data_IF_095414173846
#
_entry.id   IF_095414173846
#
_cell.length_a   1.000
_cell.length_b   1.000
_cell.length_c   1.000
_cell.angle_alpha   90.00
_cell.angle_beta   90.00
_cell.angle_gamma   90.00
#
_symmetry.space_group_name_H-M   'P 1'
#
loop_
_entity.id
_entity.type
_entity.pdbx_description
1 polymer ?
#
# COMPACT_ATOMS: atom_id res chain seq x y z
N UNK A 1 4.86 -3.95 -38.56
CA UNK A 1 5.76 -5.14 -38.21
C UNK A 1 5.39 -5.78 -36.52
N UNK A 2 5.26 -6.99 -36.14
CA UNK A 2 4.88 -7.49 -34.48
C UNK A 2 6.12 -7.30 -34.44
N UNK A 3 7.58 -7.26 -34.48
CA UNK A 3 8.89 -6.76 -33.66
C UNK A 3 8.73 -5.21 -33.22
N UNK A 4 8.59 -4.28 -34.67
CA UNK A 4 8.85 -2.90 -34.34
C UNK A 4 8.05 -2.59 -33.03
N UNK A 5 6.56 -3.24 -33.05
CA UNK A 5 5.62 -3.02 -31.40
C UNK A 5 6.04 -3.31 -30.75
N UNK A 6 6.90 -4.64 -30.90
CA UNK A 6 7.14 -5.11 -29.20
C UNK A 6 8.22 -4.16 -28.64
N UNK A 7 9.19 -4.02 -29.76
CA UNK A 7 10.36 -2.99 -28.97
C UNK A 7 10.21 -1.43 -28.84
N UNK A 8 8.85 -0.63 -29.34
CA UNK A 8 8.44 0.27 -28.97
C UNK A 8 8.08 0.57 -27.71
N UNK A 9 6.72 -0.75 -27.68
CA UNK A 9 6.48 -1.01 -26.14
C UNK A 9 7.08 -0.99 -25.07
N UNK A 10 8.24 -1.35 -25.12
CA UNK A 10 9.07 -1.95 -24.04
C UNK A 10 9.93 -1.01 -23.94
N UNK A 11 10.71 0.35 -24.97
CA UNK A 11 11.45 1.18 -24.76
C UNK A 11 10.34 2.06 -24.47
N UNK A 12 9.02 2.01 -24.53
CA UNK A 12 7.84 3.10 -23.53
C UNK A 12 7.65 2.96 -22.46
N UNK A 13 7.32 1.27 -22.54
CA UNK A 13 7.57 1.36 -20.83
C UNK A 13 8.70 1.98 -19.81
N UNK A 14 9.83 1.30 -20.42
CA UNK A 14 11.14 1.91 -19.80
C UNK A 14 11.19 2.72 -19.48
N UNK A 15 10.76 4.26 -20.51
CA UNK A 15 10.96 5.67 -20.40
C UNK A 15 9.58 6.17 -19.09
N UNK A 16 9.02 5.21 -19.42
CA UNK A 16 7.83 6.10 -18.21
C UNK A 16 8.01 4.77 -17.16
N UNK A 17 8.71 4.23 -16.85
CA UNK A 17 8.75 3.73 -15.65
C UNK A 17 9.12 4.66 -13.88
N UNK A 18 8.26 4.76 -12.95
CA UNK A 18 8.00 5.60 -11.99
C UNK A 18 9.55 6.12 -11.21
N UNK A 19 9.66 7.38 -11.05
CA UNK A 19 11.02 7.45 -11.08
C UNK A 19 10.50 8.79 -9.55
N UNK A 20 11.48 8.80 -8.32
CA UNK A 20 11.09 9.82 -7.77
C UNK A 20 11.27 11.34 -7.99
N UNK A 21 12.23 11.61 -8.86
CA UNK A 21 12.51 12.57 -9.13
C UNK A 21 10.93 13.26 -10.17
N UNK A 22 10.31 12.38 -10.72
CA UNK A 22 9.18 12.87 -11.36
C UNK A 22 8.30 13.72 -10.27
N UNK A 23 8.25 13.68 -9.24
CA UNK A 23 7.21 13.60 -7.85
C UNK A 23 7.75 14.93 -6.92
N UNK A 24 8.95 15.81 -8.11
CA UNK A 24 9.57 16.85 -6.49
C UNK A 24 8.97 17.75 -6.85
N UNK A 25 8.13 18.42 -7.87
CA UNK A 25 7.21 19.82 -8.08
C UNK A 25 6.16 19.97 -7.16
N UNK A 26 5.87 18.84 -6.43
CA UNK A 26 4.62 19.49 -5.29
C UNK A 26 5.25 20.22 -4.28
N UNK A 27 4.57 21.36 -4.16
CA UNK A 27 4.47 22.33 -2.93
C UNK A 27 4.21 21.70 -1.50
N UNK A 28 4.64 22.07 -0.45
CA UNK A 28 4.33 21.85 0.69
C UNK A 28 2.89 22.02 1.10
N UNK A 29 2.06 20.77 1.56
CA UNK A 29 0.48 20.98 1.95
C UNK A 29 -0.33 20.40 0.82
N UNK A 30 0.31 20.44 -0.46
CA UNK A 30 -0.43 20.13 -1.44
C UNK A 30 -1.23 18.70 -1.73
N UNK A 31 -2.57 18.70 -1.52
CA UNK A 31 -2.78 17.37 -2.43
C UNK A 31 -2.44 17.24 -3.38
N UNK A 32 -2.15 15.39 -3.35
CA UNK A 32 -1.58 14.54 -4.63
C UNK A 32 -2.38 13.41 -4.57
N UNK A 33 -2.99 13.46 -5.66
CA UNK A 33 -3.77 12.05 -5.77
C UNK A 33 -5.48 11.77 -5.33
N UNK A 34 -5.73 10.95 -5.09
CA UNK A 34 -7.27 10.57 -4.75
C UNK A 34 -7.43 9.73 -4.35
N UNK A 35 -8.83 9.86 -2.98
CA UNK A 35 -9.01 8.12 -2.55
C UNK A 35 -9.34 7.24 -3.34
N UNK A 36 -8.53 5.99 -3.08
CA UNK A 36 -8.81 4.40 -3.98
C UNK A 36 -10.25 4.49 -2.79
N UNK A 37 -11.35 3.28 -4.18
CA UNK A 37 -12.21 2.95 -3.91
C UNK A 37 -12.02 1.86 -2.20
N UNK A 38 -13.25 2.09 -1.86
CA UNK A 38 -12.76 1.25 -0.09
C UNK A 38 -12.96 -0.13 -0.33
N UNK A 39 -12.66 -0.71 -1.36
CA UNK A 39 -12.61 -2.31 -1.02
C UNK A 39 -11.37 -2.47 -1.42
N UNK A 40 -10.29 -1.26 -1.94
CA UNK A 40 -8.97 -1.45 -2.22
C UNK A 40 -7.98 -1.25 -0.67
N UNK A 41 -8.98 -0.80 0.51
CA UNK A 41 -8.55 -0.49 1.48
C UNK A 41 -9.09 -1.60 2.05
N UNK A 42 -9.01 -3.19 1.77
CA UNK A 42 -9.24 -4.47 2.86
C UNK A 42 -8.39 -5.20 2.35
N UNK A 43 -8.27 -5.97 3.59
CA UNK A 43 -7.00 -7.24 3.88
C UNK A 43 -8.01 -8.01 4.64
N UNK A 44 -7.80 -9.45 3.89
CA UNK A 44 -8.55 -10.50 4.66
C UNK A 44 -9.92 -10.56 5.26
N UNK A 45 -10.42 -9.61 4.27
CA UNK A 45 -11.50 -8.79 4.82
C UNK A 45 -12.40 -8.04 6.03
N UNK A 46 -11.12 -7.61 6.10
CA UNK A 46 -10.82 -6.50 7.25
C UNK A 46 -10.95 -5.06 6.61
N UNK A 47 -11.76 -4.42 7.67
CA UNK A 47 -11.79 -2.88 6.55
C UNK A 47 -10.75 -1.60 7.57
N UNK A 48 -10.27 -1.05 7.10
CA UNK A 48 -9.64 0.27 8.21
C UNK A 48 -10.81 0.59 8.59
N UNK A 49 -10.82 1.20 10.19
CA UNK A 49 -12.11 1.28 11.23
C UNK A 49 -12.45 0.36 11.82
N UNK A 50 -12.43 -1.07 11.59
CA UNK A 50 -12.93 -2.20 11.92
C UNK A 50 -12.49 -2.01 13.92
N UNK A 51 -13.20 -2.65 14.69
CA UNK A 51 -12.51 -2.38 15.57
C UNK A 51 -11.88 -3.72 16.05
N UNK A 52 -10.82 -3.99 17.19
CA UNK A 52 -9.59 -5.08 17.24
C UNK A 52 -10.68 -6.07 17.38
N UNK A 53 -11.55 -6.06 18.33
CA UNK A 53 -12.59 -7.12 18.75
C UNK A 53 -13.34 -7.80 17.36
N UNK A 54 -13.69 -6.55 16.77
CA UNK A 54 -14.28 -7.09 15.51
C UNK A 54 -13.50 -8.26 14.48
N UNK A 55 -12.05 -7.51 14.25
CA UNK A 55 -11.06 -8.40 13.51
C UNK A 55 -10.78 -9.64 14.11
N UNK A 56 -11.08 -9.83 15.66
CA UNK A 56 -10.59 -11.45 16.48
C UNK A 56 -11.70 -11.92 15.74
N UNK A 57 -13.53 -11.71 16.07
CA UNK A 57 -14.03 -12.38 16.16
C UNK A 57 -13.96 -12.93 14.41
N UNK A 58 -13.63 -12.31 13.29
CA UNK A 58 -13.76 -12.50 11.79
C UNK A 58 -12.53 -13.80 11.75
N UNK A 59 -11.16 -13.15 12.32
CA UNK A 59 -10.21 -13.80 11.81
C UNK A 59 -9.90 -14.95 12.75
N UNK A 60 -10.13 -14.63 13.96
CA UNK A 60 -9.60 -15.93 15.23
C UNK A 60 -8.33 -15.23 16.30
N UNK A 61 -8.02 -15.62 16.99
CA UNK A 61 -6.61 -15.87 17.74
C UNK A 61 -5.52 -14.74 16.75
N UNK A 62 -5.22 -13.82 17.23
CA UNK A 62 -3.83 -13.57 16.59
C UNK A 62 -2.55 -14.21 16.51
N UNK A 63 -1.49 -14.46 15.97
CA UNK A 63 -0.47 -15.13 16.37
C UNK A 63 0.35 -14.20 17.47
N UNK A 64 -0.03 -12.67 17.49
CA UNK A 64 0.82 -11.93 18.30
C UNK A 64 -0.34 -10.77 18.99
N UNK A 65 -0.42 -10.27 19.98
CA UNK A 65 -1.51 -9.14 20.06
C UNK A 65 -0.73 -8.48 21.16
N UNK A 66 -0.83 -7.09 20.78
CA UNK A 66 -0.46 -6.15 21.63
C UNK A 66 -1.76 -4.82 21.68
N UNK A 67 -1.45 -4.00 22.53
CA UNK A 67 -2.46 -2.68 22.89
C UNK A 67 -2.42 -2.12 21.17
N UNK A 68 -1.46 -2.10 20.36
CA UNK A 68 -1.60 -1.45 19.28
C UNK A 68 -1.36 -2.15 18.12
N UNK A 69 -2.05 -3.72 18.61
CA UNK A 69 -1.71 -4.44 16.92
C UNK A 69 -2.16 -6.01 17.15
N UNK A 70 -2.67 -6.56 16.12
CA UNK A 70 -2.87 -7.45 15.77
C UNK A 70 -2.26 -8.40 14.93
N UNK A 71 -1.43 -9.39 14.79
CA UNK A 71 -0.36 -9.63 14.56
C UNK A 71 -1.01 -11.34 13.81
N UNK A 72 -1.33 -11.54 12.32
CA UNK A 72 -1.87 -12.95 12.04
C UNK A 72 -0.42 -13.38 10.89
N UNK A 73 -0.04 -13.72 11.32
CA UNK A 73 1.47 -14.16 10.10
C UNK A 73 1.88 -13.01 10.00
N UNK A 74 2.35 -13.26 8.28
CA UNK A 74 2.55 -12.10 7.97
C UNK A 74 1.95 -10.85 7.87
N UNK A 75 0.74 -10.87 8.14
CA UNK A 75 -0.35 -9.33 8.11
C UNK A 75 -0.68 -8.89 9.78
N UNK A 76 -0.65 -7.61 9.67
CA UNK A 76 -0.62 -6.88 10.88
C UNK A 76 -1.77 -5.66 11.02
N UNK A 77 -2.97 -5.71 11.28
CA UNK A 77 -3.60 -4.72 11.69
C UNK A 77 -3.59 -4.06 13.00
N UNK A 78 -3.32 -2.51 12.67
CA UNK A 78 -2.43 -1.91 13.94
C UNK A 78 -3.30 -0.76 13.94
N UNK A 79 -2.97 0.10 15.29
CA UNK A 79 -3.40 1.48 15.33
C UNK A 79 -2.76 2.55 16.25
N UNK A 80 -2.78 3.51 15.33
CA UNK A 80 -1.91 4.70 16.04
C UNK A 80 -2.54 5.63 17.32
N UNK A 81 -3.56 4.79 17.63
CA UNK A 81 -4.39 5.49 18.97
C UNK A 81 -3.92 5.38 20.18
N UNK A 82 -4.17 6.33 21.05
CA UNK A 82 -3.43 5.97 22.81
C UNK A 82 -4.53 5.34 23.48
N UNK A 83 -3.37 4.64 24.43
CA UNK A 83 -4.14 3.61 25.17
C UNK A 83 -5.30 4.18 25.85
N UNK A 84 -6.16 4.07 26.37
CA UNK A 84 -7.55 4.00 26.88
C UNK A 84 -8.39 4.31 25.93
N UNK A 85 -8.43 4.16 24.27
CA UNK A 85 -9.32 4.34 23.62
C UNK A 85 -9.59 3.47 22.61
N UNK A 86 -10.79 2.88 22.77
CA UNK A 86 -11.40 1.61 21.73
C UNK A 86 -10.51 1.86 20.52
N UNK A 87 -9.98 0.33 20.72
CA UNK A 87 -9.03 0.38 19.28
C UNK A 87 -9.27 -0.11 17.96
N UNK A 88 -9.21 1.05 17.05
CA UNK A 88 -9.45 0.27 16.02
C UNK A 88 -8.58 0.13 14.80
N UNK A 89 -8.62 -0.17 13.96
CA UNK A 89 -7.48 -0.54 12.59
C UNK A 89 -7.26 0.39 11.93
N UNK A 90 -6.22 1.54 12.15
CA UNK A 90 -5.97 2.61 11.28
C UNK A 90 -4.70 2.21 9.88
N UNK A 91 -4.05 1.21 10.46
CA UNK A 91 -3.13 0.75 9.42
C UNK A 91 -3.22 -0.55 9.07
N UNK A 92 -2.63 -1.20 8.03
CA UNK A 92 -2.58 -2.59 7.52
C UNK A 92 -1.04 -2.92 6.93
N UNK A 93 -0.62 -3.82 7.36
CA UNK A 93 0.63 -3.96 7.46
C UNK A 93 0.66 -5.73 6.76
N UNK A 94 1.52 -5.82 5.46
CA UNK A 94 1.17 -7.05 4.61
C UNK A 94 3.04 -7.65 4.69
N UNK A 95 3.13 -8.17 5.27
CA UNK A 95 5.25 -8.70 5.27
C UNK A 95 5.34 -9.91 4.68
N UNK A 96 4.61 -10.54 3.71
CA UNK A 96 4.85 -11.76 3.11
C UNK A 96 3.28 -11.75 2.49
N UNK A 97 3.76 -13.46 2.06
CA UNK A 97 2.46 -13.57 1.05
C UNK A 97 1.40 -14.65 1.52
N UNK A 98 1.20 -14.06 2.82
CA UNK A 98 -0.03 -14.69 3.75
C UNK A 98 -1.39 -13.61 3.66
N UNK A 99 -1.17 -13.05 2.84
CA UNK A 99 -2.26 -11.97 2.14
C UNK A 99 -1.84 -11.22 0.96
N UNK A 100 -2.78 -10.76 0.22
CA UNK A 100 -2.75 -9.77 -0.92
C UNK A 100 -3.65 -8.84 -0.82
N UNK A 101 -2.94 -7.94 -1.51
CA UNK A 101 -4.32 -6.62 -1.67
C UNK A 101 -5.41 -7.57 -2.07
N UNK A 102 -6.00 -5.90 -2.31
CA UNK A 102 -7.64 -6.99 -2.83
C UNK A 102 -7.22 -6.92 -4.97
N UNK A 103 -6.52 -6.11 -5.21
CA UNK A 103 -6.07 -6.60 -6.78
C UNK A 103 -5.07 -7.62 -6.94
N UNK A 104 -5.21 -8.06 -5.80
CA UNK A 104 -4.47 -9.53 -6.05
C UNK A 104 -2.89 -9.13 -5.96
N UNK A 105 -2.13 -8.25 -5.54
CA UNK A 105 -0.66 -8.01 -4.76
C UNK A 105 -0.04 -8.42 -3.95
N UNK A 106 0.80 -9.42 -3.99
CA UNK A 106 1.66 -9.87 -3.15
C UNK A 106 3.12 -9.56 -2.80
N UNK A 107 3.92 -9.64 -1.33
CA UNK A 107 5.11 -9.55 -1.63
C UNK A 107 5.55 -10.56 -1.89
N UNK A 108 6.71 -9.50 -2.68
CA UNK A 108 7.54 -10.97 -3.93
C UNK A 108 6.99 -10.76 -5.27
N UNK A 109 6.01 -10.23 -5.08
CA UNK A 109 5.65 -9.89 -6.89
C UNK A 109 6.55 -8.51 -7.50
N UNK A 110 6.58 -8.71 -8.44
CA UNK A 110 7.52 -7.34 -9.46
C UNK A 110 6.61 -6.14 -8.96
N UNK A 111 7.60 -5.32 -9.07
CA UNK A 111 6.84 -3.77 -9.27
C UNK A 111 6.30 -3.67 -10.68
N UNK A 112 6.78 -4.36 -11.58
CA UNK A 112 6.38 -4.47 -13.03
C UNK A 112 4.45 -4.95 -12.61
N UNK A 113 4.09 -5.68 -11.95
CA UNK A 113 2.94 -6.27 -11.58
C UNK A 113 1.87 -5.09 -11.28
N UNK A 114 2.68 -4.46 -10.24
CA UNK A 114 1.96 -3.68 -9.53
C UNK A 114 2.14 -2.20 -10.16
N UNK A 115 2.64 -2.04 -11.56
CA UNK A 115 2.42 -1.05 -12.62
C UNK A 115 1.43 -1.15 -13.55
N UNK A 116 1.26 -2.56 -13.84
CA UNK A 116 0.41 -3.36 -14.61
C UNK A 116 -1.29 -3.19 -13.69
N UNK A 117 -1.15 -3.53 -12.53
CA UNK A 117 -2.08 -3.71 -12.01
C UNK A 117 -2.91 -2.13 -11.41
N UNK A 118 -2.03 -1.00 -11.13
CA UNK A 118 -2.57 -0.12 -10.11
C UNK A 118 -1.92 1.24 -11.23
N UNK A 119 -1.52 1.21 -11.88
CA UNK A 119 -1.05 2.19 -12.78
C UNK A 119 0.19 3.07 -12.34
N UNK A 120 0.00 4.22 -12.94
CA UNK A 120 1.02 5.16 -12.60
C UNK A 120 0.90 5.60 -11.20
N UNK A 121 1.60 5.66 -10.25
CA UNK A 121 1.69 5.95 -8.65
C UNK A 121 1.76 7.09 -8.20
N UNK A 122 0.89 7.79 -7.67
CA UNK A 122 0.54 9.24 -7.02
C UNK A 122 1.54 9.90 -6.73
N UNK A 123 2.59 9.50 -6.03
CA UNK A 123 3.48 9.50 -5.32
C UNK A 123 4.59 8.07 -5.78
N UNK A 124 6.37 8.80 -5.91
CA UNK A 124 7.02 7.90 -5.27
C UNK A 124 8.06 8.59 -4.70
N UNK A 125 8.85 8.13 -3.19
CA UNK A 125 9.18 8.82 -2.75
C UNK A 125 10.78 8.76 -2.76
N UNK A 126 11.63 9.14 -1.69
CA UNK A 126 13.34 8.97 -2.22
C UNK A 126 13.44 7.97 -1.57
N UNK A 127 13.02 6.78 -0.87
CA UNK A 127 13.08 5.67 -0.63
C UNK A 127 12.39 4.52 -1.79
N UNK A 128 11.68 5.10 -3.34
CA UNK A 128 11.57 4.54 -3.81
C UNK A 128 10.29 3.82 -3.81
N UNK A 129 9.46 4.26 -2.76
CA UNK A 129 8.11 3.48 -2.06
C UNK A 129 6.72 4.27 -3.20
N UNK A 130 5.97 3.55 -3.82
CA UNK A 130 5.02 4.01 -4.86
C UNK A 130 3.64 3.59 -3.99
N UNK A 131 3.24 5.20 -3.81
CA UNK A 131 1.89 5.56 -3.54
C UNK A 131 1.02 5.96 -4.03
N UNK A 132 -0.42 5.03 -3.57
CA UNK A 132 -1.81 4.70 -4.38
C UNK A 132 -2.43 5.72 -3.52
N UNK A 133 -3.15 6.55 -3.61
CA UNK A 133 -4.48 7.11 -2.69
C UNK A 133 -4.13 8.66 -2.99
N UNK A 134 -4.67 9.45 -1.89
CA UNK A 134 -4.50 10.79 -1.04
C UNK A 134 -3.71 11.10 -0.28
N UNK A 135 -2.49 11.71 -0.82
CA UNK A 135 -1.28 12.08 0.38
C UNK A 135 -1.67 13.92 -0.02
N UNK A 136 -1.29 14.31 1.49
CA UNK A 136 -0.97 16.12 1.53
C UNK A 136 0.42 15.76 1.53
N UNK A 137 0.98 16.47 0.59
CA UNK A 137 2.55 16.04 0.80
C UNK A 137 3.49 16.73 1.76
N UNK A 138 4.41 16.07 2.30
CA UNK A 138 5.12 16.65 3.50
C UNK A 138 4.63 16.88 5.06
N UNK A 139 3.18 16.21 4.39
CA UNK A 139 2.74 16.23 6.08
C UNK A 139 2.34 14.17 5.90
N UNK A 140 2.13 14.06 7.52
CA UNK A 140 1.40 12.38 7.94
C UNK A 140 -0.01 12.16 7.44
N UNK A 141 -0.32 13.01 6.31
CA UNK A 141 -1.64 12.66 5.92
C UNK A 141 -1.58 11.74 4.52
N UNK A 142 -2.21 10.44 5.09
CA UNK A 142 -2.12 9.64 3.19
C UNK A 142 -3.28 8.85 3.92
N UNK A 143 -3.83 8.42 2.97
CA UNK A 143 -4.83 7.62 2.38
C UNK A 143 -4.82 6.79 1.33
N UNK A 144 -4.49 5.73 1.83
CA UNK A 144 -3.99 4.70 0.28
C UNK A 144 -2.94 3.53 0.54
N UNK A 145 -2.65 2.95 -0.35
CA UNK A 145 -1.68 1.98 0.00
C UNK A 145 -0.24 2.12 -0.75
N UNK A 146 1.10 2.06 -0.15
CA UNK A 146 2.25 1.94 -0.35
C UNK A 146 2.86 1.25 -0.54
N UNK A 147 3.54 0.76 -1.66
CA UNK A 147 4.28 -0.59 -2.13
C UNK A 147 6.14 0.03 -1.78
N UNK A 148 6.60 -0.93 -0.69
CA UNK A 148 8.10 -0.61 -0.80
C UNK A 148 8.55 -1.90 -1.99
N UNK A 149 9.62 -1.66 -1.95
CA UNK A 149 10.34 -2.65 -2.74
C UNK A 149 11.88 -2.99 -2.46
N UNK A 150 12.19 -4.05 -2.65
CA UNK A 150 13.60 -4.20 -2.76
C UNK A 150 13.98 -5.48 -4.22
N UNK A 151 14.94 -4.74 -4.52
CA UNK A 151 15.72 -5.54 -6.32
C UNK A 151 14.06 -5.55 -6.83
N UNK A 152 13.72 -4.34 -6.99
CA UNK A 152 11.86 -4.09 -8.06
C UNK A 152 11.34 -5.44 -7.59
N UNK A 153 10.78 -5.82 -6.66
CA UNK A 153 10.20 -6.74 -6.29
C UNK A 153 9.24 -5.95 -4.83
N UNK A 154 8.33 -6.38 -4.55
CA UNK A 154 7.43 -5.60 -3.55
C UNK A 154 8.11 -6.90 -2.38
N UNK A 155 8.70 -5.77 -0.77
CA UNK A 155 9.10 -5.90 0.17
C UNK A 155 8.54 -6.02 0.84
N UNK A 156 6.90 -5.21 1.11
CA UNK A 156 6.44 -4.45 2.12
C UNK A 156 4.90 -3.57 1.05
N UNK A 157 3.89 -4.38 2.18
CA UNK A 157 2.56 -3.33 1.40
C UNK A 157 2.30 -2.90 2.93
N UNK A 158 1.76 -1.52 2.56
CA UNK A 158 1.67 -0.59 3.67
C UNK A 158 0.25 0.47 3.44
N UNK A 159 -1.04 -0.59 4.17
CA UNK A 159 -2.63 0.65 3.80
C UNK A 159 -2.70 1.68 5.09
N UNK A 160 -3.14 2.56 4.46
CA UNK A 160 -3.27 4.08 5.44
C UNK A 160 -4.51 4.37 5.27
N UNK A 161 -4.98 4.84 6.42
CA UNK A 161 -6.29 5.30 6.44
C UNK A 161 -5.88 7.23 7.07
#
# INVERSE_FOLDING_TARGET
>A
KTWDRLETNAAKQSYDWPKAEQYTHYAGGQLVGANLPDEDMMVLGVSLGNTFDSVKASLGQPTKETSRGLTYGGVTFGSFKMDGVESVVTYMMIENRDATTHRGIAVGDSMRKVLNVYGRPDLVDSNNRWFYGKYRYRTDMMHGIQFEQKGDKVSKIMIYR
#
